data_IF_670923063602
#
_entry.id   IF_670923063602
#
_cell.length_a   1.000
_cell.length_b   1.000
_cell.length_c   1.000
_cell.angle_alpha   90.00
_cell.angle_beta   90.00
_cell.angle_gamma   90.00
#
_symmetry.space_group_name_H-M   'P 1'
#
loop_
_entity.id
_entity.type
_entity.pdbx_description
1 polymer ?
#
# COMPACT_ATOMS: atom_id res chain seq x y z
N UNK A 1 -22.87 66.69 19.37
CA UNK A 1 -21.60 65.36 20.39
C UNK A 1 -20.79 65.84 20.73
N UNK A 2 -20.11 65.60 22.16
CA UNK A 2 -19.36 66.37 22.33
C UNK A 2 -17.55 66.22 22.03
N UNK A 3 -16.71 66.79 21.96
CA UNK A 3 -15.50 66.27 21.15
C UNK A 3 -14.84 65.20 21.96
N UNK A 4 -15.09 64.98 23.26
CA UNK A 4 -14.37 63.84 23.85
C UNK A 4 -15.53 62.25 22.95
N UNK A 5 -16.46 62.62 22.41
CA UNK A 5 -17.40 61.32 22.28
C UNK A 5 -16.76 61.45 21.27
N UNK A 6 -16.69 62.22 20.20
CA UNK A 6 -16.22 62.05 18.55
C UNK A 6 -14.44 61.66 18.74
N UNK A 7 -13.42 62.21 19.70
CA UNK A 7 -12.20 61.67 19.86
C UNK A 7 -12.86 59.39 19.81
N UNK A 8 -13.52 59.31 20.99
CA UNK A 8 -13.17 58.07 21.46
C UNK A 8 -13.82 56.85 20.60
N UNK A 9 -14.90 57.46 19.83
CA UNK A 9 -15.33 56.99 18.69
C UNK A 9 -14.88 56.54 17.57
N UNK A 10 -13.89 57.70 16.52
CA UNK A 10 -12.75 57.76 16.32
C UNK A 10 -11.35 56.93 16.62
N UNK A 11 -11.10 56.59 17.76
CA UNK A 11 -10.27 55.74 18.01
C UNK A 11 -10.77 54.28 18.29
N UNK A 12 -12.12 54.00 18.65
CA UNK A 12 -12.67 52.48 18.61
C UNK A 12 -13.29 52.54 17.16
N UNK A 13 -12.93 53.37 16.23
CA UNK A 13 -12.95 52.63 14.77
C UNK A 13 -11.59 51.95 14.16
N UNK A 14 -10.65 53.43 14.78
CA UNK A 14 -8.73 53.04 14.08
C UNK A 14 -8.44 51.54 14.98
N UNK A 15 -8.68 51.29 16.17
CA UNK A 15 -8.78 49.89 16.56
C UNK A 15 -9.74 48.78 15.75
N UNK A 16 -10.38 49.23 15.58
CA UNK A 16 -11.64 48.04 14.64
C UNK A 16 -10.63 47.65 13.75
N UNK A 17 -10.57 49.16 12.43
CA UNK A 17 -10.29 48.74 11.28
C UNK A 17 -8.55 48.09 11.49
N UNK A 18 -7.83 48.25 12.32
CA UNK A 18 -6.47 47.93 12.66
C UNK A 18 -6.85 45.97 12.79
N UNK A 19 -7.57 45.94 13.58
CA UNK A 19 -7.78 44.06 13.95
C UNK A 19 -8.04 43.98 12.59
N UNK A 20 -8.92 44.52 11.63
CA UNK A 20 -9.91 43.81 10.63
C UNK A 20 -8.49 43.68 9.52
N UNK A 21 -7.69 44.47 8.97
CA UNK A 21 -6.88 44.91 8.76
C UNK A 21 -5.65 43.21 8.74
N UNK A 22 -5.60 43.31 9.97
CA UNK A 22 -4.31 42.14 10.93
C UNK A 22 -5.35 40.78 10.09
N UNK A 23 -6.39 40.43 10.80
CA UNK A 23 -7.25 39.60 10.39
C UNK A 23 -7.35 39.05 8.86
N UNK A 24 -7.66 39.97 7.68
CA UNK A 24 -7.37 39.60 6.49
C UNK A 24 -5.77 39.20 5.77
N UNK A 25 -4.81 40.09 6.56
CA UNK A 25 -3.46 39.77 6.00
C UNK A 25 -3.53 38.23 6.85
N UNK A 26 -3.57 37.67 7.55
CA UNK A 26 -3.29 36.42 8.69
C UNK A 26 -4.18 35.23 7.87
N UNK A 27 -5.34 35.69 7.23
CA UNK A 27 -6.28 34.60 6.27
C UNK A 27 -5.74 34.57 4.69
N UNK A 28 -5.21 35.64 4.60
CA UNK A 28 -4.26 35.53 3.32
C UNK A 28 -3.16 34.45 3.39
N UNK A 29 -2.34 35.02 4.46
CA UNK A 29 -0.96 34.22 4.53
C UNK A 29 -1.03 32.93 5.03
N UNK A 30 -2.37 32.07 5.73
CA UNK A 30 -2.71 31.50 6.09
C UNK A 30 -2.98 30.25 5.11
N UNK A 31 -3.46 30.71 3.70
CA UNK A 31 -3.66 30.22 2.53
C UNK A 31 -2.97 29.79 1.72
N UNK A 32 -2.13 31.06 1.91
CA UNK A 32 -0.81 30.40 1.19
C UNK A 32 0.40 29.81 1.65
N UNK A 33 0.25 29.95 2.54
CA UNK A 33 0.97 27.95 3.55
C UNK A 33 0.27 27.06 3.14
N UNK A 34 -1.28 26.85 2.97
CA UNK A 34 -1.63 26.18 3.23
C UNK A 34 -1.09 25.23 1.78
N UNK A 35 -1.50 25.91 0.43
CA UNK A 35 -1.28 25.85 -0.79
C UNK A 35 0.18 25.45 -0.70
N UNK A 36 1.11 25.92 -0.48
CA UNK A 36 2.76 25.79 -0.12
C UNK A 36 3.08 24.07 0.26
N UNK A 37 2.17 23.70 1.17
CA UNK A 37 1.82 22.43 2.26
C UNK A 37 2.13 21.22 1.57
N UNK A 38 0.17 21.65 0.39
CA UNK A 38 0.16 20.51 -0.23
C UNK A 38 0.55 20.23 -1.26
N UNK A 39 1.42 21.65 -2.20
CA UNK A 39 2.36 21.38 -3.26
C UNK A 39 3.62 20.23 -2.75
N UNK A 40 4.25 20.69 -1.23
CA UNK A 40 5.13 19.88 -0.84
C UNK A 40 5.15 18.82 -0.76
N UNK A 41 3.99 18.19 -0.02
CA UNK A 41 3.53 16.52 0.10
C UNK A 41 3.20 15.96 -1.28
N UNK A 42 2.73 16.97 -2.08
CA UNK A 42 2.48 16.11 -3.44
C UNK A 42 4.04 16.35 -3.88
N UNK A 43 5.07 16.90 -3.98
CA UNK A 43 6.42 16.88 -4.51
C UNK A 43 6.98 15.11 -3.35
N UNK A 44 6.57 15.61 -2.47
CA UNK A 44 7.54 14.68 -1.16
C UNK A 44 6.93 12.90 -1.77
N UNK A 45 5.44 12.68 -1.86
CA UNK A 45 5.17 11.99 -2.38
C UNK A 45 5.22 11.68 -4.10
N UNK A 46 5.85 12.55 -4.78
CA UNK A 46 5.86 12.17 -6.25
C UNK A 46 7.53 11.66 -5.74
N UNK A 47 8.26 12.63 -5.50
CA UNK A 47 9.98 11.80 -5.40
C UNK A 47 9.96 10.75 -4.58
N UNK A 48 8.67 9.70 -3.68
CA UNK A 48 9.38 8.84 -3.24
C UNK A 48 9.24 7.83 -4.54
N UNK A 49 8.05 8.31 -5.66
CA UNK A 49 7.53 7.43 -6.76
C UNK A 49 8.82 7.21 -7.83
N UNK A 50 9.49 8.53 -7.76
CA UNK A 50 10.60 8.67 -8.14
C UNK A 50 11.94 7.73 -7.90
N UNK A 51 12.18 8.00 -6.55
CA UNK A 51 12.96 7.15 -5.98
C UNK A 51 13.13 5.36 -6.63
N UNK A 52 11.82 5.40 -6.00
CA UNK A 52 11.72 3.45 -6.55
C UNK A 52 11.99 3.56 -8.16
N UNK A 53 11.18 4.50 -8.96
CA UNK A 53 10.72 4.03 -10.34
C UNK A 53 12.26 4.27 -11.13
N UNK A 54 13.44 5.14 -10.73
CA UNK A 54 14.64 5.26 -11.20
C UNK A 54 15.16 3.79 -11.06
N UNK A 55 15.20 3.06 -10.17
CA UNK A 55 15.87 1.43 -10.25
C UNK A 55 14.68 0.46 -11.34
N UNK A 56 13.83 1.08 -11.89
CA UNK A 56 12.81 -0.17 -12.36
C UNK A 56 13.69 -0.43 -13.54
N UNK A 57 13.17 -1.11 -14.44
CA UNK A 57 13.33 -1.78 -16.07
C UNK A 57 12.43 -0.38 -16.79
N UNK A 58 13.45 0.03 -18.33
CA UNK A 58 12.57 1.02 -19.50
C UNK A 58 11.44 0.94 -19.78
N UNK A 59 10.82 0.09 -19.56
CA UNK A 59 9.36 -0.05 -20.27
C UNK A 59 8.46 0.20 -18.89
N UNK A 60 8.99 -0.15 -17.40
CA UNK A 60 8.14 0.32 -16.25
C UNK A 60 8.46 2.13 -15.91
N UNK A 61 9.52 2.33 -15.98
CA UNK A 61 9.92 3.82 -16.65
C UNK A 61 9.01 5.05 -17.49
N UNK A 62 8.90 4.16 -18.34
CA UNK A 62 7.88 4.58 -19.57
C UNK A 62 6.93 4.67 -19.55
N UNK A 63 5.95 3.54 -18.63
CA UNK A 63 4.28 3.64 -18.64
C UNK A 63 4.76 4.66 -17.30
N UNK A 64 5.40 4.83 -16.24
CA UNK A 64 5.11 5.99 -15.24
C UNK A 64 5.40 7.28 -15.48
N UNK A 65 6.34 7.56 -16.64
CA UNK A 65 6.64 9.00 -17.32
C UNK A 65 5.53 9.41 -17.75
N UNK A 66 4.64 8.70 -18.76
CA UNK A 66 4.01 8.51 -19.39
C UNK A 66 2.87 9.50 -18.67
N UNK A 67 2.43 8.17 -17.52
CA UNK A 67 0.77 8.95 -16.66
C UNK A 67 1.40 10.04 -15.66
N UNK A 68 2.39 10.23 -15.22
CA UNK A 68 2.32 11.52 -14.58
C UNK A 68 2.63 12.70 -15.19
N UNK A 69 3.03 12.62 -16.39
CA UNK A 69 3.03 13.82 -17.77
C UNK A 69 1.58 14.07 -17.68
N UNK A 70 0.64 13.21 -17.75
CA UNK A 70 -0.88 13.64 -17.95
C UNK A 70 -1.94 14.25 -16.66
N UNK A 71 -1.45 13.17 -15.46
CA UNK A 71 -2.04 13.46 -14.12
C UNK A 71 -1.95 14.31 -13.13
N UNK A 72 -0.13 14.84 -13.51
CA UNK A 72 0.27 15.96 -12.28
C UNK A 72 -0.51 16.95 -12.71
N UNK A 73 -0.38 17.61 -11.45
CA UNK A 73 -1.28 18.95 -11.36
C UNK A 73 -0.53 20.25 -12.12
N UNK A 74 0.40 20.14 -11.14
CA UNK A 74 1.38 21.40 -11.39
C UNK A 74 2.11 21.33 -12.76
N UNK A 75 2.02 22.15 -13.67
CA UNK A 75 2.01 22.80 -14.48
C UNK A 75 3.96 22.56 -14.94
N UNK A 76 4.23 23.16 -13.89
CA UNK A 76 5.83 22.67 -14.13
C UNK A 76 6.52 21.36 -14.09
N UNK A 77 5.79 20.70 -13.03
CA UNK A 77 6.48 18.95 -13.05
C UNK A 77 5.70 18.32 -14.14
N UNK A 78 4.46 18.83 -14.62
CA UNK A 78 3.59 17.66 -15.78
C UNK A 78 4.67 18.00 -16.86
N UNK A 79 5.18 19.26 -17.08
CA UNK A 79 6.49 19.52 -17.99
C UNK A 79 7.51 18.71 -18.24
N UNK A 80 8.21 19.05 -17.02
CA UNK A 80 9.41 17.93 -16.65
C UNK A 80 8.92 16.56 -17.22
N UNK A 81 7.58 16.05 -16.60
CA UNK A 81 7.71 14.72 -16.99
C UNK A 81 7.56 14.59 -18.15
N UNK A 82 6.66 15.16 -18.58
CA UNK A 82 6.54 15.23 -20.33
C UNK A 82 8.03 14.46 -21.11
N UNK A 83 9.20 15.88 -21.16
CA UNK A 83 10.37 16.15 -21.16
C UNK A 83 11.01 14.35 -20.69
N UNK A 84 10.91 14.20 -19.63
CA UNK A 84 11.73 13.00 -18.99
C UNK A 84 10.80 11.59 -19.76
N UNK A 85 8.95 11.54 -20.08
CA UNK A 85 8.74 11.08 -21.15
C UNK A 85 9.45 10.45 -22.32
N UNK A 86 10.12 11.93 -22.76
CA UNK A 86 10.80 12.03 -24.17
C UNK A 86 12.03 10.67 -24.47
N UNK A 87 13.01 11.62 -23.24
CA UNK A 87 14.03 10.96 -22.89
C UNK A 87 13.85 9.21 -22.69
N UNK A 88 12.80 8.46 -21.96
CA UNK A 88 12.82 7.28 -21.88
C UNK A 88 12.45 6.75 -22.61
N UNK A 89 11.40 7.51 -23.68
CA UNK A 89 10.59 6.38 -25.35
C UNK A 89 12.20 6.19 -26.00
N UNK A 90 13.14 7.30 -26.22
CA UNK A 90 14.21 7.06 -26.68
C UNK A 90 15.02 5.54 -26.52
N UNK A 91 15.33 5.60 -24.81
CA UNK A 91 16.17 4.43 -24.22
C UNK A 91 15.35 3.38 -24.58
N UNK A 92 13.94 3.12 -24.72
CA UNK A 92 12.75 2.38 -25.03
C UNK A 92 13.07 1.91 -26.53
N UNK A 93 12.87 2.88 -27.99
CA UNK A 93 13.22 2.55 -28.63
C UNK A 93 14.53 1.97 -29.29
N UNK A 94 15.36 1.88 -28.85
CA UNK A 94 17.07 1.92 -29.09
C UNK A 94 17.02 0.22 -28.16
N UNK A 95 16.21 0.02 -27.24
CA UNK A 95 16.39 -1.27 -26.53
C UNK A 95 15.70 -2.23 -27.41
N UNK A 96 14.22 -1.72 -27.63
CA UNK A 96 13.42 -2.49 -28.92
C UNK A 96 14.14 -2.95 -30.14
N UNK A 97 14.69 -1.49 -30.60
CA UNK A 97 15.52 -1.83 -32.11
C UNK A 97 17.04 -3.36 -31.39
N UNK A 98 17.79 -2.96 -30.67
CA UNK A 98 18.52 -4.00 -30.30
C UNK A 98 18.02 -5.42 -30.42
N UNK A 99 16.82 -5.60 -29.24
CA UNK A 99 16.12 -6.41 -29.43
C UNK A 99 15.66 -7.18 -30.74
N UNK A 100 15.15 -6.53 -31.67
CA UNK A 100 14.97 -6.75 -32.98
C UNK A 100 16.63 -7.55 -33.68
N UNK A 101 17.48 -6.57 -33.43
CA UNK A 101 18.69 -6.82 -34.25
C UNK A 101 18.79 -8.15 -34.11
N UNK A 102 19.44 -8.37 -32.44
CA UNK A 102 19.49 -10.19 -31.96
C UNK A 102 18.21 -10.91 -32.41
N UNK A 103 17.08 -11.00 -32.69
CA UNK A 103 15.76 -11.77 -33.29
C UNK A 103 16.50 -12.24 -34.86
N UNK A 104 16.94 -11.40 -35.46
CA UNK A 104 17.34 -11.35 -37.04
C UNK A 104 19.01 -12.21 -36.90
N UNK A 105 19.40 -12.18 -35.63
CA UNK A 105 21.19 -12.52 -35.93
C UNK A 105 20.57 -14.16 -35.60
N UNK A 106 19.93 -14.36 -34.69
CA UNK A 106 19.20 -15.49 -33.82
C UNK A 106 18.47 -16.65 -34.71
N UNK A 107 18.01 -15.98 -35.44
CA UNK A 107 17.54 -16.68 -37.01
C UNK A 107 17.87 -17.33 -38.10
N UNK A 108 19.34 -16.52 -37.71
CA UNK A 108 20.68 -17.13 -38.61
C UNK A 108 20.82 -18.80 -38.73
N UNK A 109 21.02 -19.74 -39.67
CA UNK A 109 20.59 -20.97 -39.86
C UNK A 109 22.29 -21.40 -39.44
N UNK A 110 23.34 -20.49 -39.46
CA UNK A 110 25.02 -20.57 -39.60
C UNK A 110 25.18 -20.74 -37.95
N UNK A 111 24.37 -20.14 -36.96
CA UNK A 111 24.98 -20.05 -35.55
C UNK A 111 25.11 -21.50 -35.23
N UNK A 112 25.99 -21.42 -33.98
CA UNK A 112 26.17 -22.85 -33.06
C UNK A 112 25.06 -23.18 -32.41
N UNK A 113 24.67 -24.09 -31.47
CA UNK A 113 23.89 -24.38 -30.60
C UNK A 113 24.33 -23.43 -28.85
N UNK A 114 25.16 -23.18 -28.66
CA UNK A 114 25.75 -22.15 -27.67
C UNK A 114 25.61 -20.67 -28.19
N UNK A 115 25.76 -20.12 -29.08
CA UNK A 115 25.40 -18.92 -30.18
C UNK A 115 23.91 -18.34 -29.85
N UNK A 116 23.40 -19.59 -30.13
CA UNK A 116 22.19 -19.55 -30.30
C UNK A 116 21.44 -19.56 -28.85
N UNK A 117 21.67 -19.87 -27.94
CA UNK A 117 21.58 -20.28 -26.77
C UNK A 117 21.53 -18.72 -25.88
N UNK A 118 22.91 -18.48 -26.35
CA UNK A 118 23.24 -16.98 -25.32
C UNK A 118 22.44 -15.94 -26.09
N UNK A 119 22.10 -15.89 -27.53
CA UNK A 119 21.26 -14.71 -28.02
C UNK A 119 20.00 -14.95 -27.90
N UNK A 120 19.66 -16.03 -26.98
CA UNK A 120 18.12 -16.37 -26.78
C UNK A 120 17.80 -15.57 -25.33
N UNK A 121 19.23 -16.10 -24.61
CA UNK A 121 18.66 -15.64 -23.16
C UNK A 121 18.67 -13.95 -23.36
N UNK A 122 19.94 -13.26 -23.86
CA UNK A 122 19.89 -12.11 -24.05
C UNK A 122 18.52 -11.54 -24.52
N UNK A 123 17.92 -11.77 -25.58
CA UNK A 123 16.73 -11.78 -26.27
C UNK A 123 15.42 -11.48 -25.07
N UNK A 124 15.74 -13.00 -24.24
CA UNK A 124 14.38 -12.79 -23.42
C UNK A 124 15.06 -11.46 -21.91
N UNK A 125 16.27 -11.32 -21.64
CA UNK A 125 16.39 -10.15 -20.80
C UNK A 125 15.99 -9.15 -21.55
N UNK A 126 15.74 -8.78 -22.82
CA UNK A 126 15.84 -7.62 -23.26
C UNK A 126 13.84 -6.99 -23.34
N UNK A 127 13.24 -8.15 -23.45
CA UNK A 127 12.21 -8.27 -23.65
C UNK A 127 11.48 -7.98 -21.97
N UNK A 128 12.19 -8.64 -21.11
CA UNK A 128 11.93 -8.51 -19.49
C UNK A 128 12.26 -6.77 -19.36
N UNK A 129 12.85 -5.99 -19.81
CA UNK A 129 13.19 -5.03 -19.94
C UNK A 129 11.68 -3.98 -20.47
N UNK A 130 11.61 -4.86 -21.80
CA UNK A 130 10.86 -3.43 -22.62
C UNK A 130 9.45 -4.09 -21.95
N UNK A 131 9.38 -5.03 -21.40
CA UNK A 131 7.37 -5.63 -21.13
C UNK A 131 8.02 -5.96 -19.66
N UNK A 132 8.22 -5.95 -18.97
CA UNK A 132 8.34 -6.37 -17.76
C UNK A 132 6.78 -6.60 -17.13
N UNK A 133 6.72 -7.58 -17.10
CA UNK A 133 5.32 -8.10 -16.31
C UNK A 133 5.46 -7.69 -15.29
N UNK A 134 3.76 -6.87 -14.59
CA UNK A 134 4.42 -6.27 -13.81
C UNK A 134 4.89 -6.83 -12.55
N UNK A 135 5.70 -7.08 -12.01
CA UNK A 135 6.52 -8.11 -10.85
C UNK A 135 5.16 -8.75 -10.07
N UNK A 136 4.93 -9.34 -10.58
CA UNK A 136 3.44 -9.91 -9.96
C UNK A 136 4.45 -11.31 -8.71
N UNK A 137 4.96 -10.11 -8.02
CA UNK A 137 4.78 -10.48 -6.31
C UNK A 137 3.57 -10.37 -6.13
N UNK A 138 2.45 -11.31 -6.53
CA UNK A 138 1.47 -12.01 -6.15
C UNK A 138 1.65 -13.40 -6.70
N UNK A 139 3.33 -13.85 -5.73
CA UNK A 139 2.97 -14.92 -4.84
C UNK A 139 1.85 -14.56 -3.85
N UNK A 140 0.87 -15.05 -3.66
CA UNK A 140 -0.58 -14.62 -3.51
C UNK A 140 -0.04 -14.26 -1.61
N UNK A 141 0.23 -13.26 -1.03
CA UNK A 141 0.86 -13.34 -0.29
C UNK A 141 0.10 -14.17 0.78
N UNK A 142 1.18 -14.74 1.34
CA UNK A 142 0.23 -16.26 2.10
C UNK A 142 -0.76 -14.93 3.32
N UNK A 143 -1.79 -16.04 3.95
CA UNK A 143 -2.80 -14.85 4.53
C UNK A 143 -2.02 -14.51 5.86
N UNK A 144 -2.02 -13.88 6.52
CA UNK A 144 -1.19 -13.68 7.80
C UNK A 144 -2.59 -13.60 9.17
N UNK A 145 -2.34 -14.83 9.83
CA UNK A 145 -3.25 -14.59 10.85
C UNK A 145 -2.79 -14.18 11.93
N UNK A 146 -2.97 -13.30 12.60
CA UNK A 146 -2.62 -12.97 14.19
C UNK A 146 -3.53 -13.38 15.57
N UNK A 147 -2.82 -14.45 16.15
CA UNK A 147 -3.59 -14.60 17.37
C UNK A 147 -3.52 -13.87 18.50
N UNK A 148 -4.54 -13.44 19.32
CA UNK A 148 -4.69 -12.61 20.55
C UNK A 148 -5.02 -13.68 21.48
N UNK A 149 -4.84 -14.15 22.37
CA UNK A 149 -5.62 -14.74 23.81
C UNK A 149 -5.78 -13.91 25.01
N UNK A 150 -7.06 -14.34 25.62
CA UNK A 150 -7.39 -13.29 26.60
C UNK A 150 -6.81 -13.55 27.82
N UNK A 151 -6.13 -15.02 28.28
CA UNK A 151 -5.73 -15.57 29.36
C UNK A 151 -4.66 -16.61 29.00
N UNK A 152 -3.42 -16.92 29.63
CA UNK A 152 -2.65 -17.58 29.39
C UNK A 152 -2.93 -19.61 29.13
N UNK A 153 -3.84 -19.44 29.99
CA UNK A 153 -4.89 -20.71 29.75
C UNK A 153 -5.23 -21.49 28.68
N UNK A 154 -5.12 -20.22 27.67
CA UNK A 154 -5.88 -20.96 26.17
C UNK A 154 -4.84 -20.87 25.61
N UNK A 155 -3.36 -21.03 25.90
CA UNK A 155 -2.17 -21.30 25.04
C UNK A 155 -2.17 -21.94 24.45
N UNK A 156 -2.33 -23.56 25.01
CA UNK A 156 -2.19 -24.45 24.74
C UNK A 156 -2.94 -24.92 23.11
N UNK A 157 -4.66 -24.42 23.26
CA UNK A 157 -5.61 -24.72 22.23
C UNK A 157 -5.01 -23.51 21.18
N UNK A 158 -4.90 -22.72 21.59
CA UNK A 158 -4.38 -21.58 20.60
C UNK A 158 -3.02 -22.04 19.66
N UNK A 159 -2.25 -22.76 20.48
CA UNK A 159 -1.19 -23.41 19.76
C UNK A 159 -1.52 -24.90 18.93
N UNK A 160 -2.63 -25.29 19.15
CA UNK A 160 -3.47 -26.28 18.37
C UNK A 160 -3.91 -25.74 16.90
N UNK A 161 -4.64 -24.47 17.44
CA UNK A 161 -5.33 -23.77 16.49
C UNK A 161 -4.38 -22.97 15.51
N UNK A 162 -3.11 -22.43 15.77
CA UNK A 162 -2.12 -22.04 15.00
C UNK A 162 -1.50 -23.21 14.16
N UNK A 163 -1.54 -24.27 14.87
CA UNK A 163 -1.20 -25.92 14.06
C UNK A 163 -1.65 -26.11 12.92
N UNK A 164 -3.06 -26.52 13.26
CA UNK A 164 -4.15 -26.54 11.68
C UNK A 164 -3.87 -25.57 10.83
N UNK A 165 -3.82 -24.40 10.75
CA UNK A 165 -3.86 -23.16 10.34
C UNK A 165 -2.83 -22.79 9.64
N UNK A 166 -1.68 -23.19 9.84
CA UNK A 166 -0.08 -23.18 9.18
C UNK A 166 -0.67 -24.18 7.96
N UNK A 167 -0.20 -23.71 6.58
CA UNK A 167 -0.36 -24.27 5.23
C UNK A 167 0.26 -23.27 4.62
N UNK A 168 0.82 -23.78 3.47
CA UNK A 168 1.17 -23.19 2.39
C UNK A 168 0.91 -21.70 2.23
N UNK A 169 -0.39 -22.05 1.99
CA UNK A 169 -1.23 -20.81 1.90
C UNK A 169 -1.45 -19.66 2.74
N UNK A 170 -0.92 -19.87 4.09
CA UNK A 170 -1.92 -19.54 5.69
C UNK A 170 -0.22 -19.34 6.79
N UNK A 171 0.09 -18.07 7.56
CA UNK A 171 0.83 -17.98 8.07
C UNK A 171 0.77 -17.31 9.88
N UNK A 172 1.21 -18.26 10.48
CA UNK A 172 0.46 -17.79 12.23
C UNK A 172 1.74 -16.71 12.60
N UNK A 173 2.01 -15.98 12.76
CA UNK A 173 3.63 -15.19 12.90
C UNK A 173 3.57 -15.94 14.69
N UNK A 174 2.44 -15.45 15.43
CA UNK A 174 2.93 -15.63 16.91
C UNK A 174 1.47 -15.76 17.58
N UNK A 175 1.46 -16.05 18.68
CA UNK A 175 0.65 -15.56 20.00
C UNK A 175 0.19 -14.89 20.89
N UNK A 176 -0.08 -13.49 20.69
CA UNK A 176 0.02 -12.44 22.05
C UNK A 176 -0.88 -12.87 23.03
N UNK A 177 -0.49 -12.20 24.16
CA UNK A 177 -1.33 -11.97 25.76
C UNK A 177 -2.02 -10.90 25.54
N UNK A 178 -3.62 -10.38 24.89
CA UNK A 178 -4.22 -9.14 25.32
C UNK A 178 -5.33 -8.71 26.48
N UNK A 179 -5.14 -7.90 27.22
CA UNK A 179 -6.34 -8.00 28.15
C UNK A 179 -7.58 -7.50 27.50
N UNK A 180 -7.84 -7.18 26.34
CA UNK A 180 -8.95 -6.10 25.75
C UNK A 180 -9.58 -7.81 24.83
N UNK A 181 -9.58 -8.88 25.34
CA UNK A 181 -10.52 -9.84 24.45
C UNK A 181 -12.03 -9.53 24.35
N UNK A 182 -12.33 -9.73 23.08
CA UNK A 182 -14.10 -9.28 22.66
C UNK A 182 -14.81 -10.85 24.01
N UNK A 183 -16.29 -10.22 23.52
CA UNK A 183 -17.18 -10.98 24.25
C UNK A 183 -16.91 -12.58 23.45
N UNK A 184 -17.05 -12.73 22.10
CA UNK A 184 -16.93 -14.03 21.76
C UNK A 184 -15.87 -14.04 20.91
N UNK A 185 -15.10 -15.32 20.09
CA UNK A 185 -13.80 -15.46 19.17
C UNK A 185 -14.40 -15.11 18.55
N UNK A 186 -13.06 -14.16 17.61
CA UNK A 186 -13.65 -13.04 16.39
C UNK A 186 -12.19 -13.56 15.23
N UNK A 187 -12.64 -13.56 13.99
CA UNK A 187 -12.16 -13.33 13.02
C UNK A 187 -12.58 -12.61 12.36
N UNK A 188 -11.12 -11.54 12.80
CA UNK A 188 -11.12 -10.07 11.91
C UNK A 188 -11.13 -9.68 10.83
N UNK A 189 -11.44 -9.03 9.61
CA UNK A 189 -10.91 -8.98 8.90
C UNK A 189 -11.32 -7.40 8.09
N UNK A 190 -10.05 -6.83 7.06
CA UNK A 190 -10.06 -5.35 7.42
C UNK A 190 -10.39 -4.70 5.69
N UNK A 191 -10.53 -5.37 4.92
CA UNK A 191 -10.76 -5.19 3.05
C UNK A 191 -12.14 -6.08 2.78
N UNK A 192 -13.21 -5.75 2.49
CA UNK A 192 -14.57 -6.34 2.20
C UNK A 192 -14.45 -7.23 0.89
N UNK A 193 -13.62 -6.91 0.40
CA UNK A 193 -13.20 -8.28 -0.67
C UNK A 193 -12.47 -9.41 -0.03
N UNK A 194 -11.94 -9.42 0.98
CA UNK A 194 -11.57 -10.44 1.86
C UNK A 194 -12.87 -11.12 2.99
N UNK A 195 -13.71 -11.10 2.78
CA UNK A 195 -14.82 -11.92 3.68
C UNK A 195 -14.86 -13.26 3.44
N UNK A 196 -14.76 -13.74 2.05
CA UNK A 196 -15.13 -15.31 1.62
C UNK A 196 -13.94 -15.77 2.29
N UNK A 197 -12.78 -15.24 2.31
CA UNK A 197 -11.64 -16.31 2.48
C UNK A 197 -11.73 -15.73 4.36
N UNK A 198 -12.04 -14.90 5.26
CA UNK A 198 -12.54 -14.96 6.24
C UNK A 198 -13.73 -15.88 6.93
N UNK A 199 -14.00 -15.87 5.89
CA UNK A 199 -15.20 -17.18 6.47
C UNK A 199 -14.75 -18.16 6.51
N UNK A 200 -13.81 -18.77 5.08
CA UNK A 200 -13.20 -20.04 5.31
C UNK A 200 -12.44 -20.30 6.73
N UNK A 201 -11.51 -19.57 6.74
CA UNK A 201 -10.75 -19.52 7.58
C UNK A 201 -11.57 -19.85 9.45
N UNK A 202 -13.10 -19.18 9.29
CA UNK A 202 -13.41 -19.36 10.74
C UNK A 202 -14.08 -20.75 10.57
N UNK A 203 -14.34 -21.26 9.75
CA UNK A 203 -14.93 -22.56 9.15
C UNK A 203 -14.36 -23.58 10.21
N UNK A 204 -12.68 -23.27 9.82
CA UNK A 204 -11.18 -24.22 10.06
C UNK A 204 -11.52 -23.96 11.85
N UNK A 205 -11.15 -22.68 12.30
CA UNK A 205 -10.95 -22.06 13.30
C UNK A 205 -12.60 -22.91 14.37
N UNK A 206 -13.74 -23.09 13.64
CA UNK A 206 -14.97 -23.70 14.28
C UNK A 206 -14.79 -25.29 15.24
N UNK A 207 -13.74 -25.84 14.64
CA UNK A 207 -13.25 -27.11 15.06
C UNK A 207 -12.83 -27.29 15.93
N UNK A 208 -11.94 -25.97 16.75
CA UNK A 208 -10.91 -25.71 17.98
C UNK A 208 -12.19 -24.69 18.94
N UNK A 209 -12.80 -23.73 18.18
CA UNK A 209 -13.43 -22.64 18.57
C UNK A 209 -15.05 -22.29 18.70
N UNK A 210 -16.09 -23.27 18.64
CA UNK A 210 -17.37 -23.37 18.27
C UNK A 210 -17.89 -22.03 18.02
N UNK A 211 -17.46 -21.42 18.77
CA UNK A 211 -18.43 -19.71 18.65
C UNK A 211 -17.42 -18.42 18.38
N UNK A 212 -16.82 -19.05 17.32
CA UNK A 212 -16.27 -17.91 16.68
C UNK A 212 -17.02 -17.85 15.12
N UNK A 213 -16.75 -16.59 15.24
CA UNK A 213 -17.60 -15.13 13.96
C UNK A 213 -16.30 -14.58 13.55
N UNK A 214 -16.76 -14.70 12.26
CA UNK A 214 -16.37 -13.38 11.33
C UNK A 214 -17.02 -11.86 11.56
N UNK A 215 -15.95 -10.89 11.70
CA UNK A 215 -15.81 -9.75 11.64
C UNK A 215 -14.96 -8.53 11.13
N UNK A 216 -15.94 -7.73 10.31
CA UNK A 216 -15.30 -6.39 9.36
C UNK A 216 -15.01 -5.42 10.28
N UNK A 217 -13.70 -5.15 10.04
CA UNK A 217 -13.10 -4.00 10.64
C UNK A 217 -13.06 -2.51 9.99
N UNK A 218 -14.33 -1.79 9.73
CA UNK A 218 -14.04 -0.26 8.48
C UNK A 218 -13.09 0.45 8.97
N UNK A 219 -12.51 1.14 7.79
CA UNK A 219 -11.59 1.91 8.23
C UNK A 219 -10.27 2.24 8.01
N UNK A 220 -9.90 0.65 7.49
CA UNK A 220 -8.82 0.44 7.62
C UNK A 220 -8.41 0.15 6.17
N UNK A 221 -9.11 0.40 5.16
CA UNK A 221 -9.00 -0.07 3.69
C UNK A 221 -7.77 0.41 2.77
N UNK A 222 -7.64 1.82 3.62
CA UNK A 222 -6.56 2.44 2.44
C UNK A 222 -4.87 2.63 3.29
N UNK A 223 -5.03 1.75 4.57
CA UNK A 223 -3.97 1.47 5.24
C UNK A 223 -2.71 1.05 4.92
N UNK A 224 -2.01 1.30 4.95
CA UNK A 224 -0.37 0.45 4.59
C UNK A 224 -0.05 0.01 5.56
N UNK A 225 -0.51 -0.03 6.67
CA UNK A 225 -0.20 -1.28 7.70
C UNK A 225 -0.93 -2.43 7.75
N UNK A 226 -2.02 -2.35 7.10
CA UNK A 226 -3.14 -3.42 6.73
C UNK A 226 -2.53 -3.92 5.14
N UNK A 227 -2.14 -5.18 4.91
CA UNK A 227 -1.52 -5.87 4.03
C UNK A 227 -2.67 -6.15 3.28
N UNK A 228 -2.96 -6.87 1.95
CA UNK A 228 -3.72 -7.98 1.73
C UNK A 228 -3.77 -9.24 2.39
N UNK A 229 -4.30 -9.83 2.46
CA UNK A 229 -5.04 -10.77 3.51
C UNK A 229 -4.18 -11.00 4.96
N UNK A 230 -4.68 -9.70 5.13
CA UNK A 230 -4.15 -9.85 6.96
C UNK A 230 -5.45 -9.88 7.84
N UNK A 231 -5.46 -10.94 8.75
CA UNK A 231 -6.42 -11.18 9.21
C UNK A 231 -6.02 -11.28 11.12
N UNK A 232 -7.32 -11.16 11.99
CA UNK A 232 -6.17 -11.01 13.26
C UNK A 232 -7.66 -12.38 13.90
N UNK A 233 -7.24 -12.90 14.85
CA UNK A 233 -8.10 -14.37 15.72
C UNK A 233 -8.22 -13.83 16.79
N UNK A 234 -8.93 -12.89 17.62
CA UNK A 234 -9.11 -12.67 18.95
C UNK A 234 -9.95 -13.67 19.68
N UNK A 235 -9.33 -14.17 20.66
CA UNK A 235 -9.84 -15.29 21.46
C UNK A 235 -10.73 -14.95 22.85
N UNK A 236 -11.88 -14.60 23.09
CA UNK A 236 -12.58 -14.50 23.66
C UNK A 236 -12.08 -15.17 25.35
N UNK A 237 -12.03 -14.83 26.31
CA UNK A 237 -11.67 -15.39 27.62
C UNK A 237 -12.74 -16.41 28.13
N UNK A 238 -13.97 -16.22 27.79
CA UNK A 238 -15.23 -16.96 27.69
C UNK A 238 -15.42 -18.24 27.26
N UNK A 239 -14.75 -18.07 25.85
CA UNK A 239 -14.86 -19.20 25.11
C UNK A 239 -14.10 -20.89 25.60
N UNK A 240 -14.53 -21.82 25.50
CA UNK A 240 -14.10 -23.22 25.85
C UNK A 240 -13.54 -23.67 24.73
N UNK A 241 -11.84 -24.14 24.31
CA UNK A 241 -12.03 -25.01 23.34
C UNK A 241 -12.35 -25.83 22.94
N UNK A 242 -12.98 -26.92 22.12
CA UNK A 242 -12.91 -28.29 21.71
C UNK A 242 -11.39 -28.70 21.48
N UNK A 243 -10.88 -29.57 22.82
CA UNK A 243 -9.26 -30.14 22.60
C UNK A 243 -10.03 -31.55 22.11
N UNK A 244 -9.82 -32.16 20.79
CA UNK A 244 -9.73 -33.37 21.04
C UNK A 244 -8.47 -34.10 21.87
N UNK A 245 -9.02 -34.78 22.90
CA UNK A 245 -8.20 -35.47 23.48
C UNK A 245 -7.26 -36.55 22.63
N UNK A 246 -5.92 -36.01 23.15
CA UNK A 246 -5.12 -37.27 22.42
C UNK A 246 -5.27 -38.65 22.19
N UNK A 247 -6.16 -39.58 21.71
CA UNK A 247 -6.26 -41.14 21.94
C UNK A 247 -4.89 -41.18 22.14
N UNK A 248 -4.14 -41.71 23.49
CA UNK A 248 -3.06 -42.72 23.47
C UNK A 248 -2.91 -43.85 22.89
#
# INVERSE_FOLDING_TARGET
MSEERFKAWLTFWQFMLGTVVVGIFSAVISHQIQTREVEIKEQESNAKFLEQALQEDVGVRRRLSQYFANVTRSTELRERWKEYAKLVETEYQETLSEKQRLQKEASNSSLNAIERDRLQQRISELERQLSPKPATNLTPSKARIYMHIGSDGQRLAAEQTAATLRSDSVAVPGIELRSNSPRRTEVRYFKSTEQAEAEGLTAIIRSIWPDAVVKYIPGHEASAAIRPRHYELWISTTSVPHLEEASN
#
